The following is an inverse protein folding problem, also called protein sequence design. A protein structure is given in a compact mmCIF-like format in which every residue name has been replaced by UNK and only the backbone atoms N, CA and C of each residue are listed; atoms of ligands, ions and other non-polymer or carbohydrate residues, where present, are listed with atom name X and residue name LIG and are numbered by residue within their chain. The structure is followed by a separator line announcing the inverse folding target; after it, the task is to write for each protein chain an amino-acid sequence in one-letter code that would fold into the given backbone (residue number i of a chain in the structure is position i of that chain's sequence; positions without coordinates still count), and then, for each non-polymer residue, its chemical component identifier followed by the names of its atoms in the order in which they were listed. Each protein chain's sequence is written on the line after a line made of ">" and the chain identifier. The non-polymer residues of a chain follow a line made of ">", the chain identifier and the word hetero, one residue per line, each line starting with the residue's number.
data_IF_224087537476
#
_entry.id   IF_224087537476
#
_cell.length_a   1.000
_cell.length_b   1.000
_cell.length_c   1.000
_cell.angle_alpha   90.00
_cell.angle_beta   90.00
_cell.angle_gamma   90.00
#
_symmetry.space_group_name_H-M   'P 1'
#
loop_
_entity.id
_entity.type
_entity.pdbx_description
1 polymer ?
#
# COMPACT_ATOMS: atom_id res chain seq x y z
N UNK A 1 -65.24 -35.93 23.19
CA UNK A 1 -64.55 -35.62 21.79
C UNK A 1 -63.95 -34.43 21.49
N UNK A 2 -62.40 -34.62 22.00
CA UNK A 2 -61.93 -33.32 21.86
C UNK A 2 -61.95 -33.01 19.96
N UNK A 3 -61.97 -31.52 19.67
CA UNK A 3 -61.10 -31.43 18.67
C UNK A 3 -60.45 -29.53 18.87
N UNK A 4 -59.25 -30.09 19.33
CA UNK A 4 -58.10 -29.26 19.16
C UNK A 4 -57.30 -29.15 18.07
N UNK A 5 -57.73 -27.94 17.66
CA UNK A 5 -56.72 -27.93 15.94
C UNK A 5 -55.50 -27.71 16.20
N UNK A 6 -54.54 -28.13 15.45
CA UNK A 6 -53.07 -28.07 15.22
C UNK A 6 -53.50 -26.92 14.42
N UNK A 7 -52.74 -25.32 14.71
CA UNK A 7 -52.39 -24.77 14.20
C UNK A 7 -51.27 -25.05 12.84
N UNK A 8 -51.06 -25.50 11.67
CA UNK A 8 -49.72 -26.06 11.23
C UNK A 8 -49.06 -25.06 11.54
N UNK A 9 -47.69 -24.56 12.24
CA UNK A 9 -46.65 -23.88 11.73
C UNK A 9 -45.96 -24.45 10.93
N UNK A 10 -46.23 -24.06 9.55
CA UNK A 10 -45.20 -23.90 8.49
C UNK A 10 -43.55 -23.95 8.77
N UNK A 11 -42.69 -24.20 8.66
CA UNK A 11 -41.32 -23.72 9.09
C UNK A 11 -41.51 -22.19 8.03
N UNK A 12 -41.02 -21.02 9.21
CA UNK A 12 -40.78 -20.06 8.65
C UNK A 12 -39.14 -19.82 9.01
N UNK A 13 -38.88 -19.79 7.58
CA UNK A 13 -37.51 -20.01 7.24
C UNK A 13 -37.21 -18.90 5.83
N UNK A 14 -36.80 -17.84 6.13
CA UNK A 14 -35.70 -17.04 6.18
C UNK A 14 -34.37 -18.42 5.80
N UNK A 15 -33.76 -18.15 4.73
CA UNK A 15 -32.30 -17.01 4.47
C UNK A 15 -32.49 -16.64 3.19
N UNK A 16 -33.15 -14.98 3.01
CA UNK A 16 -32.31 -14.53 1.86
C UNK A 16 -31.24 -13.80 2.45
N UNK A 17 -30.57 -14.19 3.33
CA UNK A 17 -29.86 -13.09 3.77
C UNK A 17 -28.30 -13.08 3.93
N UNK A 18 -27.43 -14.39 3.50
CA UNK A 18 -26.96 -15.26 3.69
C UNK A 18 -25.71 -15.17 2.32
N UNK A 19 -26.57 -14.54 1.24
CA UNK A 19 -25.86 -15.05 -0.46
C UNK A 19 -24.79 -13.76 -0.70
N UNK A 20 -24.77 -12.93 0.78
CA UNK A 20 -24.00 -11.91 0.34
C UNK A 20 -22.44 -11.37 1.52
N UNK A 21 -22.68 -13.07 2.28
CA UNK A 21 -21.64 -13.37 3.06
C UNK A 21 -20.39 -13.59 2.30
N UNK A 22 -18.99 -13.60 2.96
CA UNK A 22 -17.71 -14.00 2.53
C UNK A 22 -17.75 -15.20 2.48
N UNK A 23 -17.15 -16.31 1.70
CA UNK A 23 -17.17 -17.83 2.43
C UNK A 23 -15.75 -17.39 2.44
N UNK A 24 -15.34 -18.57 3.85
CA UNK A 24 -14.16 -18.68 4.61
C UNK A 24 -12.85 -18.32 3.78
N UNK A 25 -13.04 -19.04 2.31
CA UNK A 25 -12.19 -18.84 1.68
C UNK A 25 -12.10 -17.79 1.01
N UNK A 26 -12.97 -16.59 0.74
CA UNK A 26 -12.85 -15.61 0.53
C UNK A 26 -11.93 -14.62 1.65
N UNK A 27 -12.84 -14.77 2.76
CA UNK A 27 -12.40 -14.10 3.85
C UNK A 27 -10.87 -14.39 4.30
N UNK A 28 -10.16 -15.31 4.25
CA UNK A 28 -9.57 -15.98 4.15
C UNK A 28 -8.16 -15.19 2.84
N UNK A 29 -8.35 -15.17 1.65
CA UNK A 29 -7.84 -14.59 0.50
C UNK A 29 -7.63 -12.76 1.00
N UNK A 30 -8.65 -12.42 1.60
CA UNK A 30 -8.84 -10.97 1.58
C UNK A 30 -8.01 -10.70 2.82
N UNK A 31 -7.71 -11.47 3.94
CA UNK A 31 -7.36 -10.83 4.96
C UNK A 31 -5.45 -11.33 4.51
N UNK A 32 -5.20 -11.91 3.83
CA UNK A 32 -3.90 -12.47 2.68
C UNK A 32 -3.49 -11.02 2.21
N UNK A 33 -4.38 -10.60 1.55
CA UNK A 33 -4.31 -9.40 0.62
C UNK A 33 -4.02 -7.75 1.29
N UNK A 34 -4.58 -8.03 2.37
CA UNK A 34 -4.47 -6.83 3.58
C UNK A 34 -3.20 -7.26 4.14
N UNK A 35 -2.95 -8.01 4.34
CA UNK A 35 -1.40 -8.47 5.18
C UNK A 35 -0.23 -7.85 4.42
N UNK A 36 -0.50 -8.65 2.75
CA UNK A 36 0.67 -8.14 1.65
C UNK A 36 0.04 -6.74 1.81
N UNK A 37 -0.46 -5.99 1.15
CA UNK A 37 -0.63 -4.30 1.65
C UNK A 37 0.40 -3.55 2.41
N UNK A 38 -0.01 -4.36 3.69
CA UNK A 38 0.76 -3.86 5.06
C UNK A 38 2.26 -3.84 4.90
N UNK A 39 2.64 -5.02 4.16
CA UNK A 39 3.78 -5.55 4.00
C UNK A 39 4.39 -4.51 2.98
N UNK A 40 3.72 -4.43 2.03
CA UNK A 40 4.19 -3.56 0.62
C UNK A 40 4.61 -2.13 1.02
N UNK A 41 3.42 -1.59 2.49
CA UNK A 41 3.78 -0.13 2.56
C UNK A 41 4.69 -0.08 3.59
N UNK A 42 5.00 -0.99 4.13
CA UNK A 42 6.64 -1.14 5.00
C UNK A 42 7.48 -0.98 4.54
N UNK A 43 7.71 -1.77 3.21
CA UNK A 43 8.90 -2.03 2.25
C UNK A 43 9.16 -0.91 1.81
N UNK A 44 8.21 -0.23 1.23
CA UNK A 44 8.04 1.44 0.57
C UNK A 44 8.42 2.41 1.59
N UNK A 45 7.99 2.46 2.64
CA UNK A 45 8.99 3.23 3.63
C UNK A 45 10.08 3.51 3.81
N UNK A 46 10.42 2.05 3.91
CA UNK A 46 12.16 1.63 4.19
C UNK A 46 12.43 2.28 2.83
N UNK A 47 12.19 1.80 1.99
CA UNK A 47 13.11 2.39 0.76
C UNK A 47 13.09 4.09 0.31
N UNK A 48 12.18 4.61 0.59
CA UNK A 48 12.38 5.92 0.77
C UNK A 48 12.96 6.39 1.50
N UNK A 49 12.97 6.08 2.85
CA UNK A 49 13.84 6.44 4.17
C UNK A 49 15.45 6.46 3.75
N UNK A 50 15.94 4.81 3.59
CA UNK A 50 17.26 5.00 2.87
C UNK A 50 17.41 6.00 1.87
N UNK A 51 16.84 6.36 0.92
CA UNK A 51 17.11 6.53 -0.38
C UNK A 51 17.37 7.78 0.01
N UNK A 52 16.59 9.18 1.35
CA UNK A 52 16.68 10.13 1.31
C UNK A 52 17.93 10.12 2.30
N UNK A 53 18.04 9.19 3.02
CA UNK A 53 19.13 9.06 3.99
C UNK A 53 20.78 9.21 3.46
N UNK A 54 20.55 8.74 2.53
CA UNK A 54 21.50 8.43 1.56
C UNK A 54 22.25 9.42 0.55
N UNK A 55 21.11 10.45 -0.04
CA UNK A 55 21.07 11.40 -1.10
C UNK A 55 22.01 11.52 -1.42
N UNK A 56 23.30 12.11 -0.72
CA UNK A 56 24.05 12.56 -1.44
C UNK A 56 25.37 11.45 -2.00
N UNK A 57 24.88 10.44 -1.27
CA UNK A 57 26.11 9.78 -1.78
C UNK A 57 25.81 8.64 -2.80
N UNK A 58 24.40 8.86 -2.85
CA UNK A 58 23.37 7.92 -3.94
C UNK A 58 23.35 9.03 -5.49
N UNK A 59 23.50 10.25 -5.37
CA UNK A 59 23.62 11.36 -5.92
C UNK A 59 25.02 11.29 -6.63
N UNK A 60 25.92 11.16 -6.07
CA UNK A 60 27.36 10.76 -6.26
C UNK A 60 27.48 9.61 -7.32
N UNK A 61 26.97 8.16 -6.60
CA UNK A 61 26.72 7.07 -7.63
C UNK A 61 26.02 7.13 -8.35
N UNK A 62 25.22 7.85 -8.93
CA UNK A 62 24.07 7.96 -10.20
C UNK A 62 24.68 8.82 -10.87
N UNK A 63 25.70 9.60 -10.64
CA UNK A 63 26.91 10.62 -11.48
C UNK A 63 27.84 9.99 -11.92
N UNK A 64 28.49 8.70 -11.46
CA UNK A 64 29.22 7.42 -12.12
C UNK A 64 29.00 7.14 -12.99
N UNK A 65 29.90 7.40 -14.40
CA UNK A 65 29.59 6.55 -15.36
C UNK A 65 29.87 5.04 -15.21
N UNK A 66 30.75 4.22 -14.29
CA UNK A 66 30.62 3.53 -13.79
C UNK A 66 29.67 2.44 -12.96
N UNK A 67 28.42 3.48 -12.69
CA UNK A 67 27.17 2.79 -12.30
C UNK A 67 26.23 2.88 -12.89
N UNK A 68 26.28 3.50 -14.42
CA UNK A 68 25.54 3.86 -15.35
C UNK A 68 25.19 1.91 -15.81
N UNK A 69 23.44 1.71 -16.07
CA UNK A 69 22.97 0.64 -16.22
C UNK A 69 23.08 -0.75 -15.32
N UNK A 70 23.26 -0.22 -13.80
CA UNK A 70 23.19 -0.97 -12.86
C UNK A 70 21.80 -1.08 -11.70
N UNK A 71 21.88 -1.51 -10.71
CA UNK A 71 20.64 -1.67 -10.23
C UNK A 71 20.36 -0.54 -9.26
N UNK A 72 21.36 0.65 -9.14
CA UNK A 72 21.34 1.88 -8.80
C UNK A 72 20.27 2.74 -9.67
N UNK A 73 20.29 2.63 -11.14
CA UNK A 73 19.11 3.41 -11.99
C UNK A 73 17.68 2.94 -11.41
N UNK A 74 17.52 1.77 -11.14
CA UNK A 74 16.21 1.56 -10.89
C UNK A 74 15.14 1.83 -9.33
N UNK A 75 16.44 2.32 -8.91
CA UNK A 75 16.07 3.48 -7.20
C UNK A 75 15.56 4.12 -7.33
N UNK A 76 16.14 5.21 -8.76
CA UNK A 76 15.20 6.35 -9.51
C UNK A 76 13.85 6.38 -10.16
N UNK A 77 13.63 4.74 -11.25
CA UNK A 77 12.62 4.75 -11.34
C UNK A 77 11.66 4.12 -10.44
N UNK A 78 11.68 3.25 -9.28
CA UNK A 78 11.25 2.79 -7.94
C UNK A 78 10.32 3.96 -7.21
N UNK A 79 11.59 4.61 -6.93
CA UNK A 79 11.13 5.85 -6.15
C UNK A 79 9.92 6.83 -6.00
N UNK A 80 9.63 7.17 -7.53
CA UNK A 80 8.08 7.59 -7.51
C UNK A 80 7.07 6.59 -7.42
N UNK A 81 7.42 5.86 -8.30
CA UNK A 81 6.02 4.78 -8.00
C UNK A 81 5.94 4.26 -6.90
N UNK A 82 7.06 4.19 -5.59
CA UNK A 82 7.02 3.46 -4.13
C UNK A 82 6.05 5.04 -3.70
N UNK A 83 6.23 6.62 -3.77
CA UNK A 83 5.83 7.57 -3.35
C UNK A 83 4.08 7.38 -4.00
N UNK A 84 3.76 6.71 -5.02
CA UNK A 84 2.47 6.70 -6.35
C UNK A 84 1.53 5.81 -5.05
N UNK A 85 2.64 4.42 -4.93
CA UNK A 85 1.66 3.70 -3.81
C UNK A 85 1.54 3.90 -2.55
N UNK A 86 2.17 5.00 -1.63
CA UNK A 86 2.26 5.33 -0.43
C UNK A 86 1.07 6.47 -0.59
N UNK A 87 0.68 7.22 -1.63
CA UNK A 87 -0.13 8.15 -1.99
C UNK A 87 -1.65 7.55 -2.08
N UNK A 88 -1.46 6.22 -2.69
CA UNK A 88 -2.76 5.09 -3.05
C UNK A 88 -3.18 4.54 -1.45
N UNK A 89 -2.39 4.07 -0.84
CA UNK A 89 -2.32 3.86 0.54
C UNK A 89 -2.80 4.93 1.77
N UNK A 90 -3.02 6.43 1.42
CA UNK A 90 -3.48 7.42 2.35
C UNK A 90 -2.45 7.62 3.26
N UNK A 91 -1.13 7.51 2.49
CA UNK A 91 -0.04 8.01 3.42
C UNK A 91 1.19 9.27 3.09
N UNK A 92 0.20 10.29 1.82
CA UNK A 92 0.73 11.21 1.44
C UNK A 92 1.38 12.34 2.21
N UNK A 93 0.61 12.49 3.57
CA UNK A 93 0.84 13.63 4.56
C UNK A 93 2.61 12.87 5.00
N UNK A 94 2.82 11.67 5.46
CA UNK A 94 4.19 10.77 5.76
C UNK A 94 5.06 11.41 5.02
N UNK A 95 4.93 10.77 3.76
CA UNK A 95 5.58 11.00 2.87
C UNK A 95 6.55 12.10 2.32
N UNK A 96 5.24 12.92 2.65
CA UNK A 96 5.74 14.69 2.51
C UNK A 96 6.28 14.83 3.62
N UNK A 97 6.40 14.43 4.85
CA UNK A 97 7.43 14.96 6.20
C UNK A 97 8.59 14.27 5.96
N UNK A 98 8.83 13.16 5.63
CA UNK A 98 9.89 12.36 4.95
C UNK A 98 10.71 13.19 4.67
N UNK A 99 10.18 13.96 3.11
CA UNK A 99 10.66 14.32 1.82
C UNK A 99 11.02 15.83 2.81
N UNK A 100 10.57 16.55 3.31
CA UNK A 100 10.48 17.58 3.83
C UNK A 100 11.57 17.85 4.80
N UNK A 101 11.76 16.54 5.68
CA UNK A 101 13.08 16.36 6.96
C UNK A 101 14.06 16.26 6.56
N UNK A 102 14.34 15.63 5.03
CA UNK A 102 15.23 14.93 4.28
C UNK A 102 16.87 15.49 4.41
N UNK A 103 17.85 15.11 4.25
CA UNK A 103 19.05 16.26 3.71
C UNK A 103 18.31 16.90 2.08
N UNK A 104 19.29 17.38 2.07
CA UNK A 104 19.33 17.97 0.50
C UNK A 104 20.07 16.90 -0.75
N UNK A 105 19.40 16.70 -2.10
CA UNK A 105 19.85 15.87 -2.50
C UNK A 105 18.64 15.38 -3.57
N UNK A 106 19.50 14.79 -4.72
CA UNK A 106 18.24 14.90 -6.34
C UNK A 106 16.81 14.17 -5.74
N UNK A 107 17.39 13.00 -5.02
CA UNK A 107 16.33 12.10 -5.00
C UNK A 107 14.90 13.36 -4.04
N UNK A 108 15.48 13.60 -2.94
CA UNK A 108 14.82 14.91 -2.31
C UNK A 108 13.62 15.99 -3.24
N UNK A 109 14.60 16.57 -3.79
CA UNK A 109 14.01 17.52 -5.35
C UNK A 109 13.01 16.94 -6.21
N UNK A 110 13.11 15.82 -6.66
CA UNK A 110 12.58 14.97 -7.62
C UNK A 110 11.31 14.73 -7.15
N UNK A 111 11.63 14.43 -5.30
CA UNK A 111 10.31 14.08 -4.76
C UNK A 111 9.16 14.93 -4.36
N UNK A 112 9.81 15.77 -4.20
CA UNK A 112 9.33 17.41 -3.20
C UNK A 112 8.39 17.58 -4.90
N UNK A 113 8.88 17.81 -5.78
CA UNK A 113 8.34 18.22 -7.06
C UNK A 113 7.03 17.30 -8.00
N UNK A 114 7.65 15.63 -7.54
CA UNK A 114 6.41 14.91 -7.90
C UNK A 114 5.54 15.15 -6.53
N UNK A 115 5.27 15.57 -5.39
CA UNK A 115 4.22 15.68 -4.52
C UNK A 115 3.34 16.74 -5.02
N UNK A 116 4.17 18.32 -5.25
CA UNK A 116 3.67 19.01 -5.44
C UNK A 116 2.53 19.19 -7.09
N UNK A 117 2.93 17.95 -7.91
CA UNK A 117 2.04 17.82 -9.03
C UNK A 117 1.11 16.70 -9.09
N UNK A 118 0.96 16.03 -8.20
CA UNK A 118 0.07 14.97 -8.08
C UNK A 118 -0.66 15.36 -7.07
#
# INVERSE_FOLDING_TARGET
>A
MSNESPNHYGPRSGDGWYDDLLTDQQATQILRILDALDELEAASLKMIRAELECGPVLDGLIADPLTEGTRLDLICVVDTLTVDLLKAMGRSDSVRRLVEGAPPGSARDALAKHLACS
#
